data_IF_406690840669
#
_entry.id   IF_406690840669
#
_cell.length_a   1.000
_cell.length_b   1.000
_cell.length_c   1.000
_cell.angle_alpha   90.00
_cell.angle_beta   90.00
_cell.angle_gamma   90.00
#
_symmetry.space_group_name_H-M   'P 1'
#
loop_
_entity.id
_entity.type
_entity.pdbx_description
1 polymer ?
#
# COMPACT_ATOMS: atom_id res chain seq x y z
N UNK A 1 8.07 15.19 -17.02
CA UNK A 1 8.13 14.15 -16.33
C UNK A 1 8.02 14.17 -14.91
N UNK A 2 7.18 13.57 -13.61
CA UNK A 2 6.52 13.41 -12.52
C UNK A 2 7.89 13.74 -12.07
N UNK A 3 8.42 14.60 -10.91
CA UNK A 3 9.63 14.85 -9.95
C UNK A 3 9.47 13.34 -8.82
N UNK A 4 10.47 12.67 -8.95
CA UNK A 4 10.65 10.95 -8.28
C UNK A 4 10.83 11.69 -6.71
N UNK A 5 10.91 12.87 -6.59
CA UNK A 5 11.27 13.46 -4.96
C UNK A 5 10.46 13.82 -4.30
N UNK A 6 8.81 13.69 -5.09
CA UNK A 6 7.83 13.35 -3.76
C UNK A 6 7.02 11.88 -3.36
N UNK A 7 7.82 11.17 -3.92
CA UNK A 7 7.22 9.73 -3.45
C UNK A 7 8.20 9.23 -2.35
N UNK A 8 7.63 8.60 -1.24
CA UNK A 8 8.24 8.03 -0.23
C UNK A 8 7.82 6.80 -0.75
N UNK A 9 9.29 5.67 0.11
CA UNK A 9 9.12 4.27 -0.50
C UNK A 9 9.32 3.74 0.86
N UNK A 10 9.26 2.49 0.83
CA UNK A 10 9.11 1.60 2.44
C UNK A 10 8.09 1.79 3.03
N UNK A 11 7.27 2.56 2.86
CA UNK A 11 5.86 2.49 3.84
C UNK A 11 5.07 1.88 3.55
N UNK A 12 4.16 1.19 4.80
CA UNK A 12 3.12 0.12 4.14
C UNK A 12 2.29 0.31 5.54
N UNK A 13 0.79 -0.23 5.34
CA UNK A 13 -0.25 -0.45 6.11
C UNK A 13 -0.19 -1.75 6.66
N UNK A 14 0.56 -2.73 5.87
CA UNK A 14 0.45 -4.00 5.90
C UNK A 14 0.77 -4.53 7.17
N UNK A 15 0.66 -5.16 7.94
CA UNK A 15 1.68 -6.35 9.15
C UNK A 15 1.52 -7.35 8.28
N UNK A 16 2.97 -8.64 9.43
CA UNK A 16 2.66 -10.05 8.77
C UNK A 16 1.41 -10.72 9.13
N UNK A 17 0.71 -9.94 10.13
CA UNK A 17 -0.37 -11.00 9.84
C UNK A 17 -1.72 -10.41 9.08
N UNK A 18 -1.61 -9.10 8.57
CA UNK A 18 -2.39 -8.93 7.45
C UNK A 18 -1.90 -9.80 6.16
N UNK A 19 -0.57 -9.70 6.00
CA UNK A 19 -0.17 -10.41 4.84
C UNK A 19 -0.67 -12.11 5.11
N UNK A 20 -0.48 -12.38 6.10
CA UNK A 20 -0.70 -13.99 6.55
C UNK A 20 -2.56 -14.11 6.38
N UNK A 21 -3.26 -13.21 7.08
CA UNK A 21 -4.78 -13.54 6.28
C UNK A 21 -5.27 -13.44 4.98
N UNK A 22 -4.20 -12.32 4.43
CA UNK A 22 -4.60 -12.25 2.93
C UNK A 22 -4.32 -13.40 2.04
N UNK A 23 -3.59 -14.27 2.61
CA UNK A 23 -3.33 -15.42 1.83
C UNK A 23 -3.88 -16.32 1.86
N UNK A 24 -4.23 -16.62 2.95
CA UNK A 24 -5.25 -17.41 3.84
C UNK A 24 -6.93 -17.25 3.24
N UNK A 25 -7.10 -15.70 2.52
CA UNK A 25 -8.21 -15.43 2.18
C UNK A 25 -9.21 -15.18 3.22
N UNK A 26 -8.51 -14.96 4.45
CA UNK A 26 -9.55 -14.65 6.08
C UNK A 26 -9.20 -12.86 6.00
N UNK A 27 -8.77 -12.52 5.43
CA UNK A 27 -8.62 -10.86 5.38
C UNK A 27 -10.22 -10.13 5.36
N UNK A 28 -10.85 -10.28 6.03
CA UNK A 28 -12.26 -9.72 6.05
C UNK A 28 -12.35 -7.82 5.35
N UNK A 29 -11.46 -7.51 6.40
CA UNK A 29 -11.46 -6.12 6.51
C UNK A 29 -10.38 -6.06 5.42
N UNK A 30 -9.80 -6.23 4.75
CA UNK A 30 -9.06 -6.23 3.34
C UNK A 30 -8.90 -4.71 2.70
N UNK A 31 -10.16 -3.84 2.67
CA UNK A 31 -10.15 -2.42 2.30
C UNK A 31 -9.86 -1.34 2.61
N UNK A 32 -9.23 -1.88 4.32
CA UNK A 32 -8.79 -0.93 5.18
C UNK A 32 -7.07 -0.76 4.72
N UNK A 33 -6.39 -1.31 3.53
CA UNK A 33 -5.21 -1.89 3.15
C UNK A 33 -4.39 -1.71 1.81
N UNK A 34 -5.71 -2.27 1.40
CA UNK A 34 -5.56 -2.22 -0.37
C UNK A 34 -6.29 -0.91 -0.60
N UNK A 35 -5.68 -0.27 -1.55
CA UNK A 35 -6.62 0.61 -2.36
C UNK A 35 -5.75 2.01 -2.42
N UNK A 36 -6.42 3.27 -1.81
CA UNK A 36 -5.89 3.96 -1.64
C UNK A 36 -6.60 4.96 -0.38
N UNK A 37 -5.60 5.22 0.13
CA UNK A 37 -5.79 6.11 1.86
C UNK A 37 -4.77 7.17 1.96
N UNK A 38 -5.54 7.89 2.47
CA UNK A 38 -4.69 9.54 3.18
C UNK A 38 -3.94 8.93 4.37
N UNK A 39 -2.56 9.28 4.43
CA UNK A 39 -1.68 9.36 5.35
C UNK A 39 -0.61 10.42 5.35
N UNK A 40 -0.14 10.81 6.48
CA UNK A 40 1.02 11.74 7.23
C UNK A 40 1.97 11.06 6.93
N UNK A 41 3.17 11.07 6.31
CA UNK A 41 4.65 10.68 6.37
C UNK A 41 5.71 11.29 6.42
N UNK A 42 6.48 11.09 7.79
CA UNK A 42 7.93 12.21 8.14
C UNK A 42 7.22 13.86 7.73
N UNK A 43 5.95 13.84 8.03
CA UNK A 43 5.25 15.73 8.39
C UNK A 43 4.54 15.53 7.13
N UNK A 44 4.86 14.91 5.88
CA UNK A 44 4.16 15.40 4.75
C UNK A 44 2.75 14.93 4.52
N UNK A 45 1.97 15.62 4.42
CA UNK A 45 0.70 14.52 3.88
C UNK A 45 0.35 14.24 2.34
N UNK A 46 0.16 12.88 2.34
CA UNK A 46 -0.07 12.74 0.39
C UNK A 46 -1.39 11.28 1.05
N UNK A 47 -1.25 10.28 0.09
CA UNK A 47 -1.52 9.46 -0.47
C UNK A 47 -1.50 8.27 -0.55
N UNK A 48 -1.59 7.12 0.29
CA UNK A 48 -0.89 5.62 0.04
C UNK A 48 -1.26 5.28 -0.87
N UNK A 49 -0.89 3.95 -1.73
CA UNK A 49 -1.63 3.25 -2.42
C UNK A 49 -0.78 1.59 -2.65
N UNK A 50 -1.89 1.07 -2.23
CA UNK A 50 -1.44 -0.90 -2.14
C UNK A 50 -2.62 -1.01 -3.20
N UNK A 51 -2.23 -2.41 -4.01
CA UNK A 51 -2.38 -2.86 -4.91
C UNK A 51 -2.22 -4.76 -4.82
N UNK A 52 -3.08 -5.34 -5.11
CA UNK A 52 -2.50 -7.11 -5.49
C UNK A 52 -2.26 -7.05 -6.85
N UNK A 53 -0.90 -7.26 -7.03
CA UNK A 53 -0.65 -7.31 -8.62
C UNK A 53 0.53 -8.59 -9.07
N UNK A 54 0.06 -9.85 -8.73
CA UNK A 54 1.39 -10.61 -8.26
C UNK A 54 2.03 -11.18 -10.02
N UNK A 55 1.27 -11.07 -10.70
CA UNK A 55 1.70 -11.32 -12.27
C UNK A 55 1.60 -9.78 -13.13
N UNK A 56 1.55 -8.66 -12.60
CA UNK A 56 2.03 -7.27 -13.25
C UNK A 56 3.78 -7.04 -13.66
N UNK A 57 3.87 -7.06 -14.84
CA UNK A 57 5.56 -6.65 -15.21
C UNK A 57 5.70 -5.38 -14.88
N UNK A 58 4.74 -4.55 -14.41
CA UNK A 58 4.94 -2.93 -13.71
C UNK A 58 3.73 -2.42 -13.41
N UNK A 59 3.87 -1.63 -11.94
CA UNK A 59 3.36 -0.72 -11.74
C UNK A 59 3.88 0.52 -11.68
N UNK A 60 2.82 1.62 -11.28
CA UNK A 60 3.37 3.11 -11.59
C UNK A 60 2.72 4.05 -10.57
#
# INVERSE_FOLDING_TARGET
MKNKETVIAGVSLFTEHDIYLFKEGNHFNLYDKLGSHLMTVDGIEGTYFALWAPNAEKVS
#
